data_IF_895483805094
#
_entry.id   IF_895483805094
#
_cell.length_a   1.000
_cell.length_b   1.000
_cell.length_c   1.000
_cell.angle_alpha   90.00
_cell.angle_beta   90.00
_cell.angle_gamma   90.00
#
_symmetry.space_group_name_H-M   'P 1'
#
loop_
_entity.id
_entity.type
_entity.pdbx_description
1 polymer ?
#
# COMPACT_ATOMS: atom_id res chain seq x y z
N UNK A 1 -16.05 -35.64 -32.04
CA UNK A 1 -16.96 -34.27 -31.27
C UNK A 1 -15.79 -33.22 -31.42
N UNK A 2 -15.88 -32.25 -32.21
CA UNK A 2 -15.02 -30.77 -32.07
C UNK A 2 -15.45 -30.02 -30.76
N UNK A 3 -14.04 -29.62 -30.51
CA UNK A 3 -13.99 -29.10 -29.19
C UNK A 3 -14.20 -27.44 -29.51
N UNK A 4 -15.37 -26.73 -28.87
CA UNK A 4 -15.58 -25.29 -29.28
C UNK A 4 -14.29 -24.59 -28.63
N UNK A 5 -13.45 -23.51 -29.19
CA UNK A 5 -12.95 -22.66 -29.07
C UNK A 5 -13.16 -22.18 -27.41
N UNK A 6 -12.68 -22.20 -26.44
CA UNK A 6 -12.69 -21.00 -25.13
C UNK A 6 -12.47 -20.00 -25.28
N UNK A 7 -13.51 -18.91 -25.63
CA UNK A 7 -13.27 -17.59 -25.69
C UNK A 7 -12.21 -16.92 -24.25
N UNK A 8 -11.38 -16.22 -25.07
CA UNK A 8 -10.48 -15.53 -24.49
C UNK A 8 -11.15 -14.62 -23.54
N UNK A 9 -10.61 -14.65 -22.48
CA UNK A 9 -10.87 -13.11 -21.76
C UNK A 9 -11.03 -12.53 -22.02
N UNK A 10 -11.51 -10.99 -21.97
CA UNK A 10 -10.93 -9.82 -22.86
C UNK A 10 -9.38 -9.67 -21.72
N UNK A 11 -8.62 -9.22 -22.46
CA UNK A 11 -7.78 -8.53 -21.97
C UNK A 11 -7.57 -7.63 -20.85
N UNK A 12 -7.11 -7.55 -20.11
CA UNK A 12 -7.11 -6.01 -18.83
C UNK A 12 -6.47 -5.06 -19.30
N UNK A 13 -7.34 -3.63 -19.39
CA UNK A 13 -7.14 -2.44 -19.79
C UNK A 13 -5.85 -1.71 -19.20
N UNK A 14 -5.03 -1.18 -20.14
CA UNK A 14 -3.78 -1.00 -20.31
C UNK A 14 -3.13 0.31 -19.01
N UNK A 15 -4.53 0.59 -18.43
CA UNK A 15 -4.43 1.77 -17.86
C UNK A 15 -4.52 1.25 -16.22
N UNK A 16 -5.56 -0.06 -16.09
CA UNK A 16 -5.60 -0.81 -14.91
C UNK A 16 -4.29 -1.60 -14.62
N UNK A 17 -3.82 -2.04 -15.51
CA UNK A 17 -2.52 -2.57 -15.36
C UNK A 17 -0.98 -1.73 -15.12
N UNK A 18 -0.78 -0.66 -15.06
CA UNK A 18 -0.46 0.48 -15.04
C UNK A 18 -0.61 1.13 -13.52
N UNK A 19 -1.74 1.22 -13.13
CA UNK A 19 -2.10 1.76 -11.68
C UNK A 19 -1.83 0.52 -10.60
N UNK A 20 -2.28 -0.64 -11.18
CA UNK A 20 -2.12 -1.50 -9.97
C UNK A 20 -0.80 -2.02 -10.01
N UNK A 21 0.14 -2.22 -11.09
CA UNK A 21 1.09 -2.68 -10.85
C UNK A 21 2.20 -1.63 -10.07
N UNK A 22 1.89 -0.19 -10.04
CA UNK A 22 2.41 1.12 -9.74
C UNK A 22 1.75 0.89 -8.24
N UNK A 23 0.72 0.51 -7.99
CA UNK A 23 0.51 0.46 -6.51
C UNK A 23 0.69 -0.92 -5.52
N UNK A 24 1.28 -2.11 -6.34
CA UNK A 24 2.01 -3.13 -6.17
C UNK A 24 3.67 -2.84 -5.54
N UNK A 25 4.24 -1.54 -6.73
CA UNK A 25 5.18 -1.30 -6.10
C UNK A 25 5.30 -0.25 -4.98
N UNK A 26 4.39 0.42 -4.42
CA UNK A 26 3.67 1.01 -3.27
C UNK A 26 3.52 0.25 -2.20
N UNK A 27 3.03 -0.91 -2.66
CA UNK A 27 3.14 -1.80 -1.04
C UNK A 27 4.07 -2.32 -0.93
N UNK A 28 5.26 -3.12 -1.87
CA UNK A 28 6.57 -3.14 -1.34
C UNK A 28 7.32 -2.44 -0.91
N UNK A 29 7.48 -1.38 -1.43
CA UNK A 29 8.29 -0.22 -0.54
C UNK A 29 7.74 -0.27 0.97
N UNK A 30 6.51 -0.04 1.42
CA UNK A 30 6.08 0.51 2.15
C UNK A 30 6.13 -0.89 3.26
N UNK A 31 6.36 -1.92 2.89
CA UNK A 31 6.42 -3.29 3.50
C UNK A 31 8.02 -3.35 4.25
N UNK A 32 9.19 -3.34 3.17
CA UNK A 32 10.21 -2.57 3.00
C UNK A 32 10.86 -2.19 4.20
N UNK A 33 9.94 -0.85 4.15
CA UNK A 33 10.30 0.33 4.88
C UNK A 33 9.36 0.14 6.04
N UNK A 34 8.52 -0.58 6.87
CA UNK A 34 8.02 -0.55 7.59
C UNK A 34 8.99 -1.83 8.52
N UNK A 35 9.15 -2.81 8.15
CA UNK A 35 10.02 -3.92 8.55
C UNK A 35 10.33 -3.45 10.01
N UNK A 36 11.62 -2.77 9.66
CA UNK A 36 12.59 -2.54 10.61
C UNK A 36 11.96 -1.84 11.97
N UNK A 37 11.26 -0.80 12.20
CA UNK A 37 10.45 -0.22 12.90
C UNK A 37 9.73 -1.03 13.17
N UNK A 38 8.79 -1.61 12.54
CA UNK A 38 7.64 -2.68 13.42
C UNK A 38 8.62 -4.15 14.65
N UNK A 39 9.70 -4.54 13.85
CA UNK A 39 10.50 -5.06 14.56
C UNK A 39 10.66 -4.94 15.83
N UNK A 40 11.20 -3.82 16.15
CA UNK A 40 11.84 -3.13 16.82
C UNK A 40 10.72 -2.45 18.15
N UNK A 41 9.28 -2.49 17.83
CA UNK A 41 7.92 -2.33 18.63
C UNK A 41 8.17 -3.70 18.76
N UNK A 42 8.23 -4.51 18.17
CA UNK A 42 7.73 -5.86 18.87
C UNK A 42 8.47 -6.58 19.46
N UNK A 43 9.81 -6.41 19.91
CA UNK A 43 10.87 -6.62 20.63
C UNK A 43 10.66 -5.63 22.05
N UNK A 44 10.00 -4.95 22.03
CA UNK A 44 9.58 -3.99 23.43
C UNK A 44 10.93 -2.69 23.40
N UNK A 45 11.36 -2.07 22.51
CA UNK A 45 12.72 -1.00 22.37
C UNK A 45 12.01 -0.16 22.11
N UNK A 46 12.12 0.85 23.20
CA UNK A 46 11.65 2.18 23.47
C UNK A 46 12.26 3.39 22.86
N UNK A 47 11.12 4.01 22.97
CA UNK A 47 11.22 5.92 22.04
C UNK A 47 12.57 6.52 22.51
N UNK A 48 13.64 6.29 21.60
CA UNK A 48 14.60 6.53 22.38
C UNK A 48 15.73 5.96 22.22
N UNK A 49 15.66 4.48 22.28
CA UNK A 49 16.72 3.68 20.77
C UNK A 49 17.60 4.35 20.00
N UNK A 50 18.55 4.49 19.68
CA UNK A 50 19.15 5.09 18.28
C UNK A 50 19.01 3.95 17.12
N UNK A 51 18.82 2.93 17.77
CA UNK A 51 18.42 1.85 16.54
C UNK A 51 16.83 2.09 15.97
N UNK A 52 15.83 2.18 16.89
CA UNK A 52 14.50 2.41 16.75
C UNK A 52 14.09 3.71 16.12
N UNK A 53 14.90 4.95 16.40
CA UNK A 53 15.13 5.97 16.08
C UNK A 53 15.17 5.83 14.56
N UNK A 54 16.46 5.35 13.76
CA UNK A 54 17.26 5.65 12.87
C UNK A 54 16.57 4.64 11.95
N UNK A 55 15.52 3.67 12.76
CA UNK A 55 14.44 2.78 11.47
C UNK A 55 13.17 3.13 11.38
N UNK A 56 12.49 4.07 12.22
CA UNK A 56 11.43 5.21 12.26
C UNK A 56 11.72 6.20 11.53
N UNK A 57 12.96 5.90 11.46
CA UNK A 57 13.39 8.03 10.09
C UNK A 57 13.49 6.92 9.03
N UNK A 58 14.28 5.70 8.74
CA UNK A 58 14.30 5.11 7.28
C UNK A 58 12.80 4.51 6.79
N UNK A 59 11.71 4.41 7.94
CA UNK A 59 10.62 3.50 7.53
C UNK A 59 9.47 4.76 7.53
N UNK A 60 9.46 5.87 8.31
CA UNK A 60 9.12 7.49 7.46
C UNK A 60 9.28 7.63 5.83
N UNK A 61 10.89 7.69 5.82
CA UNK A 61 11.09 8.20 4.33
C UNK A 61 10.68 7.27 3.24
N UNK A 62 10.71 5.93 4.07
CA UNK A 62 10.04 4.90 2.86
C UNK A 62 8.45 5.20 2.58
N UNK A 63 7.84 5.40 3.52
CA UNK A 63 6.48 5.27 3.80
C UNK A 63 5.95 6.27 2.68
N UNK A 64 6.64 7.44 3.45
CA UNK A 64 6.58 8.53 2.30
C UNK A 64 6.35 8.21 0.73
N UNK A 65 7.24 7.74 0.14
CA UNK A 65 7.53 7.57 -1.26
C UNK A 65 6.68 6.65 -1.55
N UNK A 66 6.31 5.82 -1.17
CA UNK A 66 4.91 4.65 -1.38
C UNK A 66 3.86 5.36 -1.09
N UNK A 67 3.54 6.65 -0.26
CA UNK A 67 2.36 7.49 -0.68
C UNK A 67 2.57 8.21 -1.96
N UNK A 68 3.74 8.57 -1.76
CA UNK A 68 3.68 9.53 -3.53
C UNK A 68 3.01 8.31 -4.52
N UNK A 69 3.75 6.91 -4.58
CA UNK A 69 3.36 6.09 -5.61
C UNK A 69 2.24 5.35 -5.56
N UNK A 70 1.67 5.78 -4.53
CA UNK A 70 0.50 4.81 -4.47
C UNK A 70 -0.50 5.91 -5.06
N UNK A 71 -0.84 7.32 -4.52
CA UNK A 71 -1.01 8.46 -5.09
C UNK A 71 -0.51 8.53 -6.77
N UNK A 72 0.19 7.81 -7.27
CA UNK A 72 0.62 8.36 -8.43
C UNK A 72 -0.75 7.58 -9.21
N UNK A 73 -0.07 6.50 -8.70
CA UNK A 73 -1.27 5.37 -9.07
C UNK A 73 -2.55 5.54 -9.38
N UNK A 74 -3.21 5.91 -8.25
CA UNK A 74 -4.69 6.54 -7.83
C UNK A 74 -5.02 7.62 -9.33
N UNK A 75 -4.01 8.08 -9.38
CA UNK A 75 -3.98 9.30 -10.84
C UNK A 75 -3.43 8.90 -12.05
N UNK A 76 -3.36 7.39 -12.23
CA UNK A 76 -3.84 7.14 -13.70
C UNK A 76 -4.44 7.32 -14.61
N UNK A 77 -4.57 7.86 -15.76
CA UNK A 77 -5.37 8.36 -16.96
C UNK A 77 -6.51 6.97 -17.32
N UNK A 78 -7.39 7.85 -17.33
CA UNK A 78 -8.30 6.61 -17.71
C UNK A 78 -8.85 5.34 -16.68
N UNK A 79 -7.82 5.10 -15.34
CA UNK A 79 -8.39 4.28 -14.99
C UNK A 79 -9.97 4.24 -13.82
N UNK A 80 -10.23 3.07 -13.91
CA UNK A 80 -11.78 3.00 -13.18
C UNK A 80 -11.55 3.68 -12.10
N UNK A 81 -12.72 4.27 -11.25
CA UNK A 81 -12.89 4.92 -9.96
C UNK A 81 -12.82 3.68 -8.72
N UNK A 82 -13.08 2.46 -9.08
CA UNK A 82 -13.25 1.24 -8.85
C UNK A 82 -11.56 1.09 -8.54
N UNK A 83 -10.83 0.99 -9.40
CA UNK A 83 -10.04 0.72 -8.77
C UNK A 83 -8.96 2.17 -8.06
N UNK A 84 -9.13 3.34 -8.55
CA UNK A 84 -7.82 3.99 -8.20
C UNK A 84 -8.66 4.90 -6.85
N UNK A 85 -9.92 4.71 -6.60
CA UNK A 85 -10.77 5.09 -5.25
C UNK A 85 -9.64 4.22 -3.55
N UNK A 86 -9.98 3.27 -3.69
CA UNK A 86 -8.90 2.38 -2.19
C UNK A 86 -7.59 2.80 -2.40
N UNK A 87 -6.80 2.84 -3.67
CA UNK A 87 -5.51 3.36 -3.77
C UNK A 87 -4.97 5.09 -3.43
N UNK A 88 -5.70 5.69 -3.33
CA UNK A 88 -5.89 7.16 -2.85
C UNK A 88 -6.46 6.75 -1.55
N UNK A 89 -7.64 6.24 -0.74
CA UNK A 89 -7.91 6.05 0.40
C UNK A 89 -6.22 5.84 1.22
N UNK A 90 -5.73 4.44 0.55
CA UNK A 90 -4.56 4.14 1.21
C UNK A 90 -3.71 4.88 1.23
N UNK A 91 -3.13 5.50 0.24
CA UNK A 91 -2.41 6.97 0.55
C UNK A 91 -2.73 7.68 1.64
N UNK A 92 -3.69 8.23 1.94
CA UNK A 92 -4.05 8.82 2.74
C UNK A 92 -4.06 8.34 4.68
N UNK A 93 -3.94 6.70 4.25
CA UNK A 93 -4.15 6.61 5.76
C UNK A 93 -2.27 6.14 6.09
N UNK A 94 -1.63 5.63 4.67
CA UNK A 94 -0.13 5.72 4.97
C UNK A 94 0.26 6.75 5.13
N UNK A 95 -0.14 8.25 4.75
CA UNK A 95 0.51 9.51 5.37
C UNK A 95 -0.14 9.39 6.76
N UNK A 96 -1.39 9.11 7.48
CA UNK A 96 -1.66 9.30 8.47
C UNK A 96 -0.71 8.33 9.47
N UNK A 97 -0.54 6.99 9.35
CA UNK A 97 0.85 6.12 9.84
C UNK A 97 2.26 7.04 10.01
N UNK A 98 2.46 7.53 8.51
CA UNK A 98 3.80 8.69 8.84
C UNK A 98 3.97 9.76 10.13
N UNK A 99 2.75 10.26 10.35
CA UNK A 99 2.50 11.56 11.12
C UNK A 99 2.59 10.55 12.04
N UNK A 100 1.73 9.37 12.68
CA UNK A 100 1.82 8.90 14.06
C UNK A 100 3.19 8.65 14.23
N UNK A 101 4.00 7.68 13.08
CA UNK A 101 5.57 7.43 14.01
C UNK A 101 6.20 8.57 14.31
N UNK A 102 6.04 10.05 13.63
CA UNK A 102 6.98 11.01 13.56
C UNK A 102 6.33 11.73 15.16
N UNK A 103 5.13 11.60 15.22
CA UNK A 103 4.52 12.03 16.69
C UNK A 103 4.92 10.82 17.71
N UNK A 104 5.42 9.44 17.69
CA UNK A 104 5.63 8.61 18.98
C UNK A 104 4.44 8.39 19.61
N UNK A 105 3.30 8.24 19.27
CA UNK A 105 1.96 8.36 19.76
C UNK A 105 2.12 7.10 20.18
N UNK A 106 1.01 6.37 20.99
CA UNK A 106 0.77 4.73 21.31
C UNK A 106 0.24 3.84 20.10
N UNK A 107 0.76 2.78 20.56
CA UNK A 107 1.20 1.54 20.10
C UNK A 107 -0.59 1.15 19.14
N UNK A 108 -1.78 1.48 20.31
CA UNK A 108 -2.84 1.15 20.00
C UNK A 108 -3.54 2.06 18.57
N UNK A 109 -2.93 3.55 18.16
CA UNK A 109 -3.03 4.25 17.48
C UNK A 109 -2.63 3.76 16.39
N UNK A 110 -1.25 3.70 16.08
CA UNK A 110 -0.68 2.30 15.32
C UNK A 110 -1.41 1.61 14.56
N UNK A 111 -2.09 0.66 15.35
CA UNK A 111 -2.60 -0.44 15.41
C UNK A 111 -4.19 -0.33 14.72
N UNK A 112 -4.52 1.29 14.72
CA UNK A 112 -5.84 1.25 14.33
C UNK A 112 -5.68 1.88 12.75
N UNK A 113 -4.69 2.47 12.54
CA UNK A 113 -4.28 2.89 11.55
C UNK A 113 -3.44 2.13 10.57
N UNK A 114 -2.66 1.19 11.49
CA UNK A 114 -2.53 -0.19 10.33
C UNK A 114 -3.69 -1.31 9.76
N UNK A 115 -4.51 -1.13 10.91
CA UNK A 115 -6.03 -1.63 10.51
C UNK A 115 -6.68 -1.00 9.25
N UNK A 116 -6.75 -0.20 8.95
CA UNK A 116 -7.35 0.81 7.93
C UNK A 116 -6.42 0.95 6.28
N UNK A 117 -5.45 0.65 6.85
CA UNK A 117 -4.40 0.87 5.82
C UNK A 117 -4.55 -0.40 5.02
N UNK A 118 -4.35 -1.77 5.87
CA UNK A 118 -4.60 -3.08 5.28
C UNK A 118 -5.77 -3.20 4.70
N UNK A 119 -7.09 -2.70 5.27
CA UNK A 119 -8.57 -2.80 4.44
C UNK A 119 -8.36 -2.10 2.91
N UNK A 120 -7.78 -0.76 2.93
CA UNK A 120 -7.66 -0.55 1.99
C UNK A 120 -6.28 -1.14 0.65
N UNK A 121 -5.62 -1.76 1.78
CA UNK A 121 -4.80 -2.72 0.61
C UNK A 121 -5.57 -3.92 -0.44
N UNK A 122 -6.41 -4.74 1.05
CA UNK A 122 -7.13 -5.86 0.03
C UNK A 122 -8.28 -5.14 -0.82
N UNK A 123 -8.82 -4.46 -0.23
CA UNK A 123 -9.79 -3.50 -1.44
C UNK A 123 -9.28 -2.98 -3.05
N UNK A 124 -8.11 -2.35 -2.66
CA UNK A 124 -7.13 -2.21 -4.03
C UNK A 124 -6.75 -3.02 -4.58
N UNK A 125 -6.50 -4.25 -4.17
CA UNK A 125 -6.33 -5.50 -4.47
C UNK A 125 -6.95 -6.15 -5.45
N UNK A 126 -8.27 -6.15 -4.67
CA UNK A 126 -9.43 -7.08 -5.35
C UNK A 126 -9.77 -6.22 -6.83
N UNK A 127 -9.85 -4.60 -6.34
CA UNK A 127 -10.50 -4.29 -7.72
C UNK A 127 -9.35 -4.40 -8.52
N UNK A 128 -7.96 -4.96 -8.60
CA UNK A 128 -7.06 -4.96 -9.65
C UNK A 128 -7.32 -6.29 -10.03
N UNK A 129 -7.65 -7.43 -9.11
CA UNK A 129 -7.92 -8.48 -9.46
C UNK A 129 -9.25 -8.81 -10.57
N UNK A 130 -10.44 -7.99 -9.96
CA UNK A 130 -11.50 -7.90 -10.96
C UNK A 130 -11.04 -7.31 -12.26
N UNK A 131 -10.25 -6.55 -12.24
CA UNK A 131 -9.95 -6.11 -13.39
C UNK A 131 -8.84 -6.80 -14.28
N UNK A 132 -8.90 -7.98 -14.08
CA UNK A 132 -8.18 -9.09 -14.34
C UNK A 132 -6.34 -8.94 -14.69
N UNK A 133 -6.04 -7.61 -13.86
CA UNK A 133 -4.79 -7.56 -13.45
C UNK A 133 -3.92 -8.69 -12.36
N UNK A 134 -2.38 -9.18 -12.85
CA UNK A 134 -1.67 -9.71 -12.15
C UNK A 134 -0.88 -8.68 -11.63
N UNK A 135 -0.90 -8.16 -11.07
CA UNK A 135 0.26 -6.88 -10.41
C UNK A 135 0.10 -7.46 -9.04
#
# INVERSE_FOLDING_TARGET
MATAPAAAEPAPAAEAVAACTRFATALDIASLSYQGFANGLALGDEHGDPTLNADNESGRTGLRHAVSTALAASRTPGVAPEISAPMRAWSFDATKLVLLMGLRVDVDRYNSAATELNAHTEAAQSACAAAGTHA
#
